data_IF_215747657434
#
_entry.id   IF_215747657434
#
_cell.length_a   1.000
_cell.length_b   1.000
_cell.length_c   1.000
_cell.angle_alpha   90.00
_cell.angle_beta   90.00
_cell.angle_gamma   90.00
#
_symmetry.space_group_name_H-M   'P 1'
#
loop_
_entity.id
_entity.type
_entity.pdbx_description
1 polymer ?
#
# COMPACT_ATOMS: atom_id res chain seq x y z
N UNK A 1 8.99 -26.41 11.52
CA UNK A 1 10.34 -25.94 12.10
C UNK A 1 10.42 -24.83 12.77
N UNK A 2 11.61 -24.79 13.72
CA UNK A 2 12.08 -23.25 13.95
C UNK A 2 12.62 -22.29 12.67
N UNK A 3 12.45 -20.91 12.95
CA UNK A 3 12.79 -20.19 12.12
C UNK A 3 14.17 -20.31 11.70
N UNK A 4 15.07 -20.26 11.14
CA UNK A 4 16.66 -19.49 10.89
C UNK A 4 17.11 -18.97 11.81
N UNK A 5 18.33 -18.37 12.08
CA UNK A 5 19.01 -17.25 12.72
C UNK A 5 18.84 -16.12 12.65
N UNK A 6 18.15 -15.35 12.85
CA UNK A 6 17.27 -13.94 12.03
C UNK A 6 18.76 -13.17 11.75
N UNK A 7 18.27 -12.63 10.18
CA UNK A 7 19.70 -11.44 9.93
C UNK A 7 19.44 -10.11 10.17
N UNK A 8 20.61 -9.53 9.52
CA UNK A 8 19.75 -8.00 10.82
C UNK A 8 18.93 -7.38 9.15
N UNK A 9 18.26 -6.10 9.73
CA UNK A 9 17.58 -5.19 9.13
C UNK A 9 17.98 -4.61 8.04
N UNK A 10 17.40 -4.69 6.39
CA UNK A 10 18.02 -4.40 5.00
C UNK A 10 17.43 -2.55 4.94
N UNK A 11 18.30 -1.74 5.08
CA UNK A 11 18.10 -0.95 4.35
C UNK A 11 18.74 -0.20 3.25
N UNK A 12 17.83 -0.10 2.08
CA UNK A 12 18.37 -0.31 1.15
C UNK A 12 18.18 1.47 0.61
N UNK A 13 19.40 1.89 0.59
CA UNK A 13 20.20 3.04 -0.41
C UNK A 13 18.89 3.48 -1.25
N UNK A 14 18.91 4.84 -1.48
CA UNK A 14 17.76 5.47 -1.92
C UNK A 14 17.74 6.55 -2.59
N UNK A 15 18.20 7.17 -3.89
CA UNK A 15 18.10 8.37 -4.40
C UNK A 15 16.73 9.18 -4.13
N UNK A 16 16.80 10.20 -3.56
CA UNK A 16 15.39 10.78 -3.52
C UNK A 16 15.16 11.29 -4.77
N UNK A 17 13.52 11.39 -5.75
CA UNK A 17 13.48 11.24 -6.81
C UNK A 17 13.89 10.30 -8.18
N UNK A 18 13.73 9.03 -7.25
CA UNK A 18 14.48 7.71 -8.13
C UNK A 18 13.38 6.99 -7.68
N UNK A 19 12.41 5.69 -8.55
CA UNK A 19 11.86 4.61 -7.83
C UNK A 19 12.13 4.15 -6.91
N UNK A 20 11.03 3.65 -5.85
CA UNK A 20 11.99 2.61 -4.70
C UNK A 20 12.72 1.48 -5.22
N UNK A 21 12.97 0.59 -3.45
CA UNK A 21 14.13 -0.46 -3.93
C UNK A 21 12.72 -1.19 -3.87
N UNK A 22 12.87 -2.91 -4.23
CA UNK A 22 12.58 -3.61 -4.06
C UNK A 22 11.79 -3.94 -2.97
N UNK A 23 10.34 -4.31 -2.66
CA UNK A 23 9.69 -5.05 -1.10
C UNK A 23 10.12 -4.22 -0.19
N UNK A 24 9.68 -2.37 -0.40
CA UNK A 24 9.82 -1.58 0.50
C UNK A 24 8.87 -1.99 2.09
N UNK A 25 9.01 -1.45 2.92
CA UNK A 25 8.01 -1.81 3.99
C UNK A 25 7.20 -0.21 4.24
N UNK A 26 6.03 -1.15 3.89
CA UNK A 26 4.74 -0.01 3.93
C UNK A 26 4.32 0.26 5.93
N UNK A 27 4.05 1.66 6.19
CA UNK A 27 2.90 1.50 7.12
C UNK A 27 2.45 0.72 7.65
N UNK A 28 1.25 0.30 8.52
CA UNK A 28 0.49 -0.19 8.41
C UNK A 28 -0.94 0.38 8.45
N UNK A 29 -1.30 -0.34 7.57
CA UNK A 29 -2.57 0.23 7.26
C UNK A 29 -2.66 1.63 6.03
N UNK A 30 -1.77 2.22 5.90
CA UNK A 30 -1.08 3.11 4.44
C UNK A 30 -1.28 2.65 3.70
N UNK A 31 -1.74 3.22 2.37
CA UNK A 31 -1.70 3.05 1.25
C UNK A 31 -0.37 3.41 0.16
N UNK A 32 0.38 4.37 1.02
CA UNK A 32 1.48 5.39 0.51
C UNK A 32 2.16 5.81 1.26
N UNK A 33 2.59 5.01 2.46
CA UNK A 33 4.00 5.07 3.70
C UNK A 33 4.36 4.30 3.76
N UNK A 34 5.92 4.27 3.68
CA UNK A 34 6.64 3.42 3.54
C UNK A 34 7.85 3.78 4.94
N UNK A 35 8.69 3.07 5.71
CA UNK A 35 9.65 3.62 6.64
C UNK A 35 10.93 3.70 5.86
N UNK A 36 11.26 5.17 6.45
CA UNK A 36 12.33 5.49 5.85
C UNK A 36 13.28 5.76 7.29
N UNK A 37 14.59 6.04 6.74
CA UNK A 37 16.01 6.18 7.69
C UNK A 37 16.81 7.49 6.89
N UNK A 38 17.23 8.10 7.74
CA UNK A 38 18.21 9.28 7.46
C UNK A 38 19.13 9.71 8.00
N UNK A 39 20.65 10.13 8.18
CA UNK A 39 21.35 10.18 8.92
C UNK A 39 21.81 11.69 8.80
N UNK A 40 22.18 12.56 9.62
CA UNK A 40 22.53 13.59 10.03
C UNK A 40 23.84 13.81 11.39
N UNK A 41 24.89 14.09 10.78
CA UNK A 41 26.08 14.31 11.27
C UNK A 41 26.56 12.58 11.96
N UNK A 42 25.97 11.53 12.12
CA UNK A 42 26.31 10.54 12.03
C UNK A 42 24.68 9.51 12.83
N UNK A 43 24.23 10.70 13.28
CA UNK A 43 22.88 10.41 14.01
C UNK A 43 21.55 9.44 13.21
N UNK A 44 21.40 8.05 13.19
CA UNK A 44 20.10 7.81 12.65
C UNK A 44 18.66 8.74 12.89
N UNK A 45 17.71 8.94 11.79
CA UNK A 45 16.73 9.34 12.16
C UNK A 45 15.62 8.63 11.14
N UNK A 46 14.71 8.03 12.00
CA UNK A 46 13.25 8.16 11.01
C UNK A 46 12.53 8.86 10.62
N UNK A 47 11.83 8.54 9.58
CA UNK A 47 10.52 9.34 8.97
C UNK A 47 9.86 8.39 7.84
N UNK A 48 9.62 9.37 7.08
CA UNK A 48 8.30 8.71 6.25
C UNK A 48 9.20 8.97 4.75
N UNK A 49 8.63 8.31 3.82
CA UNK A 49 8.50 8.45 2.15
C UNK A 49 7.45 7.71 1.65
N UNK A 50 7.01 8.35 0.24
CA UNK A 50 6.02 8.07 -0.25
C UNK A 50 6.18 8.25 -1.56
N UNK A 51 5.64 7.84 -2.46
CA UNK A 51 5.42 7.46 -4.05
C UNK A 51 4.72 8.65 -4.49
N UNK A 52 5.55 9.83 -5.33
CA UNK A 52 4.49 10.37 -6.21
C UNK A 52 5.57 10.52 -7.51
N UNK A 53 4.49 10.33 -8.69
CA UNK A 53 5.26 10.02 -9.66
C UNK A 53 6.22 8.71 -10.34
N UNK A 54 5.90 7.61 -9.34
CA UNK A 54 6.61 6.42 -9.23
C UNK A 54 7.80 6.84 -8.84
N UNK A 55 8.40 7.94 -8.06
CA UNK A 55 9.70 8.15 -7.49
C UNK A 55 9.29 8.41 -6.33
N UNK A 56 10.26 8.34 -5.43
CA UNK A 56 10.75 8.40 -3.57
C UNK A 56 10.56 9.99 -3.32
N UNK A 57 9.51 10.44 -2.48
CA UNK A 57 9.52 11.46 -1.85
C UNK A 57 9.39 11.25 -0.45
N UNK A 58 10.04 12.29 0.63
CA UNK A 58 10.36 12.05 1.91
C UNK A 58 9.84 12.83 2.68
N UNK A 59 9.51 12.65 4.14
CA UNK A 59 10.15 13.64 5.13
C UNK A 59 10.25 13.08 6.90
N UNK A 60 11.31 13.66 7.30
CA UNK A 60 12.22 13.73 8.50
C UNK A 60 11.92 15.00 9.25
N UNK A 61 11.50 14.54 10.49
CA UNK A 61 11.63 15.71 11.68
C UNK A 61 13.09 15.89 12.19
N UNK A 62 13.24 17.18 12.18
CA UNK A 62 14.64 17.44 12.52
C UNK A 62 14.42 18.36 13.89
N UNK A 63 14.40 17.78 15.00
CA UNK A 63 14.34 18.96 16.19
C UNK A 63 15.16 19.68 16.90
N UNK A 64 16.36 19.72 15.96
CA UNK A 64 17.32 20.98 16.76
C UNK A 64 16.93 22.11 15.80
N UNK A 65 16.16 22.13 14.72
CA UNK A 65 15.83 23.03 14.14
C UNK A 65 14.37 22.97 14.16
N UNK A 66 13.66 22.33 14.73
CA UNK A 66 12.24 22.47 14.89
C UNK A 66 11.30 22.04 13.60
N UNK A 67 12.12 21.57 12.61
CA UNK A 67 11.38 22.24 11.32
C UNK A 67 11.23 20.15 10.52
N UNK A 68 10.47 20.25 9.60
CA UNK A 68 10.45 19.28 8.59
C UNK A 68 11.28 19.65 7.12
N UNK A 69 12.48 18.22 7.16
CA UNK A 69 13.17 18.39 5.61
C UNK A 69 12.64 17.03 4.60
N UNK A 70 12.25 17.87 3.74
CA UNK A 70 11.94 17.14 2.68
C UNK A 70 12.79 17.39 1.25
N UNK A 71 13.55 18.31 1.00
CA UNK A 71 13.87 18.35 -0.23
C UNK A 71 15.30 17.55 -0.31
N UNK A 72 15.99 17.27 -1.34
CA UNK A 72 17.89 16.64 -1.62
C UNK A 72 18.38 17.48 -1.42
N UNK A 73 18.19 18.92 -1.18
CA UNK A 73 19.33 19.57 -0.52
C UNK A 73 19.72 19.61 1.09
N UNK A 74 18.97 19.31 1.63
CA UNK A 74 18.29 19.53 3.20
C UNK A 74 19.09 17.88 3.32
N UNK A 75 18.74 16.90 2.94
CA UNK A 75 18.69 15.31 3.08
C UNK A 75 19.98 15.26 2.47
N UNK A 76 20.62 15.68 1.76
CA UNK A 76 21.77 15.18 1.06
C UNK A 76 21.43 14.41 -0.57
N UNK A 77 19.85 13.97 -0.69
CA UNK A 77 20.01 13.35 -2.36
C UNK A 77 20.00 11.63 -2.19
N UNK A 78 20.10 11.03 -0.84
CA UNK A 78 19.72 9.71 -1.08
C UNK A 78 19.37 9.52 0.83
N UNK A 79 18.25 8.57 0.70
CA UNK A 79 18.14 8.31 2.07
C UNK A 79 17.76 7.09 1.95
N UNK A 80 17.39 6.05 3.79
CA UNK A 80 17.32 4.50 2.84
C UNK A 80 15.75 4.20 3.58
N UNK A 81 15.20 3.16 2.75
CA UNK A 81 13.79 2.70 2.87
C UNK A 81 14.49 1.11 3.46
N UNK A 82 13.63 0.73 4.34
CA UNK A 82 13.48 -0.65 4.94
C UNK A 82 12.59 -1.40 3.92
N UNK A 83 13.38 -2.67 3.66
CA UNK A 83 13.22 -3.42 2.90
C UNK A 83 12.62 -4.93 4.06
N UNK A 84 12.07 -5.42 3.20
CA UNK A 84 11.66 -7.17 3.83
C UNK A 84 11.60 -7.89 2.36
N UNK A 85 13.05 -8.41 1.63
CA UNK A 85 12.83 -9.43 0.56
C UNK A 85 13.00 -10.52 0.68
N UNK A 86 12.39 -11.50 1.07
CA UNK A 86 12.07 -12.68 1.74
C UNK A 86 10.82 -13.25 2.20
N UNK A 87 10.89 -14.19 3.08
CA UNK A 87 10.34 -14.63 4.43
C UNK A 87 11.04 -14.55 5.59
N UNK A 88 10.03 -15.25 6.79
CA UNK A 88 10.72 -15.59 8.23
C UNK A 88 11.76 -17.45 8.00
N UNK A 89 11.33 -17.90 6.85
CA UNK A 89 11.66 -19.09 6.42
C UNK A 89 13.15 -18.77 5.85
N UNK A 90 13.62 -17.82 5.34
CA UNK A 90 14.63 -17.45 4.48
C UNK A 90 15.57 -15.93 5.42
N UNK A 91 14.72 -15.30 5.60
CA UNK A 91 15.58 -14.09 7.25
C UNK A 91 15.32 -14.35 8.36
N UNK A 92 14.63 -15.62 9.12
CA UNK A 92 14.82 -15.77 10.32
C UNK A 92 13.76 -15.03 11.51
N UNK A 93 12.69 -13.56 10.49
CA UNK A 93 12.25 -12.83 11.32
C UNK A 93 11.05 -12.46 10.14
N UNK A 94 9.93 -12.04 10.83
CA UNK A 94 8.98 -10.77 10.31
C UNK A 94 8.56 -10.17 11.10
N UNK A 95 8.26 -8.79 9.98
CA UNK A 95 8.47 -7.19 11.05
C UNK A 95 6.40 -7.66 11.05
N UNK A 96 5.89 -7.12 12.96
CA UNK A 96 5.46 -7.06 13.28
C UNK A 96 4.57 -5.29 13.61
N UNK A 97 3.76 -5.01 13.80
CA UNK A 97 3.28 -3.83 14.10
C UNK A 97 2.74 -4.12 15.55
N UNK A 98 2.81 -3.28 16.68
CA UNK A 98 2.49 -3.65 17.71
C UNK A 98 2.20 -1.96 18.52
N UNK A 99 1.33 -2.01 19.43
CA UNK A 99 1.47 -1.23 19.90
C UNK A 99 2.52 -0.39 21.40
N UNK A 100 3.00 0.77 21.11
CA UNK A 100 4.43 1.22 21.99
C UNK A 100 3.94 0.61 23.37
N UNK A 101 3.22 0.50 23.79
CA UNK A 101 2.67 -0.33 25.61
C UNK A 101 3.36 -1.72 25.47
N UNK A 102 3.01 -2.18 24.87
CA UNK A 102 3.16 -3.23 24.12
C UNK A 102 4.31 -4.19 24.11
N UNK A 103 5.72 -3.24 24.23
CA UNK A 103 6.45 -3.39 23.59
C UNK A 103 7.51 -4.16 24.49
N UNK A 104 7.34 -4.47 25.68
CA UNK A 104 7.89 -5.52 26.76
C UNK A 104 7.38 -6.76 26.75
N UNK A 105 6.02 -6.90 26.19
CA UNK A 105 5.61 -7.96 25.85
C UNK A 105 6.27 -9.10 25.04
N UNK A 106 6.71 -10.52 25.24
CA UNK A 106 7.38 -11.60 24.14
C UNK A 106 8.38 -10.94 24.38
N UNK A 107 9.34 -10.42 24.86
CA UNK A 107 10.77 -9.98 24.74
C UNK A 107 11.91 -11.19 24.21
N UNK A 108 11.17 -12.81 24.51
CA UNK A 108 12.03 -13.63 24.46
C UNK A 108 11.55 -14.37 22.74
N UNK A 109 10.51 -13.26 22.14
CA UNK A 109 9.88 -13.92 20.67
C UNK A 109 10.21 -12.46 19.58
N UNK A 110 10.49 -11.32 20.18
CA UNK A 110 10.39 -10.18 19.53
C UNK A 110 11.49 -9.31 19.98
N UNK A 111 12.06 -8.41 18.84
CA UNK A 111 13.46 -7.30 18.63
C UNK A 111 12.59 -6.22 18.41
N UNK A 112 12.94 -5.35 18.91
CA UNK A 112 12.24 -3.62 18.51
C UNK A 112 13.40 -3.21 17.21
N UNK A 113 12.81 -3.13 16.17
CA UNK A 113 13.51 -2.62 15.21
C UNK A 113 13.83 -1.27 15.41
N UNK A 114 15.52 -0.71 15.35
CA UNK A 114 15.75 0.18 15.42
C UNK A 114 17.28 0.55 14.93
N UNK A 115 18.07 1.88 14.92
CA UNK A 115 18.59 2.21 14.66
C UNK A 115 19.60 3.30 15.42
N UNK A 116 20.76 2.89 16.12
CA UNK A 116 21.02 3.60 17.26
C UNK A 116 19.95 3.76 18.26
N UNK A 117 19.72 4.97 18.41
CA UNK A 117 18.29 5.41 19.43
C UNK A 117 17.00 5.63 18.73
N UNK A 118 17.17 5.69 17.59
CA UNK A 118 16.02 5.89 17.02
C UNK A 118 15.38 4.39 16.59
N UNK A 119 13.89 4.31 17.01
CA UNK A 119 12.62 3.07 16.70
C UNK A 119 11.78 4.05 15.24
N UNK A 120 11.29 3.37 14.46
CA UNK A 120 10.28 4.00 13.60
C UNK A 120 8.95 4.20 14.09
N UNK A 121 8.00 4.52 14.40
CA UNK A 121 6.58 4.77 15.36
C UNK A 121 5.65 5.71 14.78
N UNK A 122 4.41 5.11 14.21
CA UNK A 122 3.56 5.70 13.91
C UNK A 122 2.31 6.33 14.44
N UNK A 123 1.92 7.37 14.79
CA UNK A 123 0.89 8.31 15.18
C UNK A 123 -0.37 7.62 14.54
N UNK A 124 -1.52 7.66 14.97
CA UNK A 124 -3.07 7.42 14.33
C UNK A 124 -3.48 8.67 15.06
N UNK A 125 -4.16 8.85 14.01
CA UNK A 125 -4.95 10.75 13.40
C UNK A 125 -6.03 10.89 12.95
N UNK A 126 -7.18 11.13 12.77
CA UNK A 126 -8.56 11.46 12.10
C UNK A 126 -7.92 11.75 10.52
N UNK A 127 -7.01 12.86 10.51
CA UNK A 127 -6.37 13.12 9.22
C UNK A 127 -5.70 12.01 8.34
N UNK A 128 -5.37 10.70 9.22
CA UNK A 128 -4.54 9.84 8.09
C UNK A 128 -3.38 9.69 9.05
N UNK A 129 -2.90 8.45 9.33
CA UNK A 129 -2.02 7.66 9.95
C UNK A 129 -0.72 8.93 9.91
N UNK A 130 0.51 9.03 10.93
CA UNK A 130 2.04 9.59 10.64
C UNK A 130 2.77 9.29 10.88
N UNK A 131 4.10 8.62 9.93
CA UNK A 131 5.12 8.11 10.34
C UNK A 131 6.54 9.26 11.26
N UNK A 132 6.99 8.75 12.25
CA UNK A 132 7.76 9.62 12.85
C UNK A 132 8.91 8.85 13.36
N UNK A 133 9.24 8.88 14.41
CA UNK A 133 10.82 8.44 15.17
C UNK A 133 10.36 8.85 16.41
N UNK A 134 10.76 7.40 17.31
CA UNK A 134 10.96 7.42 18.69
C UNK A 134 12.16 7.93 18.91
N UNK A 135 13.13 8.61 19.73
CA UNK A 135 14.08 8.90 20.61
C UNK A 135 14.14 8.00 21.47
N UNK A 136 14.69 6.71 21.35
CA UNK A 136 14.79 6.05 23.01
C UNK A 136 15.64 6.24 24.20
N UNK A 137 16.51 6.98 24.33
CA UNK A 137 17.06 7.93 24.90
C UNK A 137 16.11 9.21 26.26
N UNK A 138 15.45 9.61 25.15
CA UNK A 138 14.48 10.67 25.67
C UNK A 138 13.14 10.36 25.78
N UNK A 139 12.73 9.64 25.36
CA UNK A 139 11.46 8.93 24.91
C UNK A 139 10.58 9.27 24.22
N UNK A 140 10.71 10.63 23.73
CA UNK A 140 10.15 11.38 22.72
C UNK A 140 10.00 10.95 21.53
N UNK A 141 8.73 11.23 20.83
CA UNK A 141 8.23 10.85 19.52
C UNK A 141 7.80 12.00 18.79
N UNK A 142 8.90 12.29 17.53
CA UNK A 142 8.68 13.36 16.28
C UNK A 142 8.11 13.10 15.30
N UNK A 143 7.43 13.83 14.89
CA UNK A 143 6.38 13.66 13.35
C UNK A 143 6.77 14.93 12.68
N UNK A 144 7.31 14.85 11.75
CA UNK A 144 7.47 15.92 10.34
C UNK A 144 5.87 16.22 9.75
N UNK A 145 5.45 17.51 9.58
CA UNK A 145 4.42 17.30 8.23
C UNK A 145 4.22 18.92 8.76
N UNK A 146 3.48 19.92 7.29
CA UNK A 146 3.23 21.04 7.40
C UNK A 146 4.24 21.84 7.48
N UNK A 147 5.62 21.77 7.18
CA UNK A 147 7.01 22.60 7.37
C UNK A 147 7.04 22.58 8.58
N UNK A 148 6.82 22.01 9.78
CA UNK A 148 7.24 22.06 11.03
C UNK A 148 6.59 21.02 11.78
N UNK A 149 7.50 20.28 12.90
CA UNK A 149 6.85 19.00 13.72
C UNK A 149 6.19 18.59 14.84
N UNK A 150 5.50 18.05 15.31
CA UNK A 150 4.95 17.73 16.73
C UNK A 150 5.73 17.12 17.14
N UNK A 151 5.51 17.17 18.41
CA UNK A 151 6.36 16.04 19.63
C UNK A 151 5.45 15.63 20.69
N UNK A 152 5.51 14.16 20.98
CA UNK A 152 4.67 13.24 22.30
C UNK A 152 5.96 12.96 23.12
N UNK A 153 5.24 12.59 24.32
CA UNK A 153 6.21 11.77 25.07
C UNK A 153 5.22 11.20 26.34
N UNK A 154 5.71 10.19 27.28
CA UNK A 154 4.71 9.62 28.49
C UNK A 154 3.76 8.87 28.04
N UNK A 155 2.76 9.16 28.42
CA UNK A 155 1.33 8.14 27.88
C UNK A 155 1.14 8.32 26.93
N UNK A 156 0.92 9.53 26.07
CA UNK A 156 0.35 9.66 24.52
C UNK A 156 1.21 8.74 23.99
N UNK A 157 2.05 7.99 24.10
CA UNK A 157 2.63 7.32 23.08
C UNK A 157 2.41 5.57 23.18
N UNK A 158 1.09 5.75 23.95
CA UNK A 158 1.14 4.03 24.59
C UNK A 158 -0.15 3.53 23.27
N UNK A 159 -0.34 4.20 22.58
CA UNK A 159 -1.27 3.45 21.59
C UNK A 159 -0.69 3.79 19.96
N UNK A 160 0.05 4.19 19.96
CA UNK A 160 0.83 5.27 19.19
C UNK A 160 1.75 3.36 18.63
N UNK A 161 1.69 2.94 17.34
CA UNK A 161 2.63 1.71 16.84
C UNK A 161 4.11 1.73 16.63
N UNK A 162 4.69 0.77 16.52
CA UNK A 162 6.39 0.57 16.66
C UNK A 162 6.08 -0.48 15.52
N UNK A 163 7.40 -0.69 14.99
CA UNK A 163 7.82 -2.09 14.62
C UNK A 163 8.66 -2.86 15.11
N UNK A 164 8.55 -4.09 15.36
CA UNK A 164 9.23 -5.38 16.11
C UNK A 164 9.18 -6.21 14.53
N UNK A 165 10.56 -7.20 14.76
CA UNK A 165 11.33 -8.27 14.29
C UNK A 165 10.82 -9.16 15.27
N UNK A 166 9.54 -9.92 14.84
CA UNK A 166 9.38 -11.31 15.20
C UNK A 166 9.87 -12.53 14.67
N UNK A 167 10.22 -13.26 15.68
CA UNK A 167 11.74 -14.16 15.71
C UNK A 167 10.75 -15.66 15.47
N UNK A 168 9.79 -15.88 15.93
CA UNK A 168 8.99 -17.10 15.85
C UNK A 168 7.69 -17.48 14.81
N UNK A 169 7.75 -18.37 14.39
CA UNK A 169 6.80 -18.71 13.29
C UNK A 169 6.68 -17.39 12.05
N UNK A 170 5.83 -17.55 11.62
CA UNK A 170 5.06 -16.28 10.39
C UNK A 170 4.22 -16.11 10.92
N UNK A 171 4.19 -14.40 9.81
CA UNK A 171 2.69 -13.65 9.74
C UNK A 171 1.61 -14.25 10.17
N UNK A 172 0.88 -14.21 10.52
CA UNK A 172 -0.38 -14.15 10.29
C UNK A 172 -1.33 -14.29 8.43
N UNK A 173 -1.68 -15.19 8.54
CA UNK A 173 -2.15 -16.08 7.16
C UNK A 173 -0.79 -16.11 6.21
N UNK A 174 -0.01 -16.83 6.67
CA UNK A 174 1.51 -16.86 5.55
C UNK A 174 0.79 -18.06 5.37
N UNK A 175 1.25 -18.11 4.16
CA UNK A 175 0.86 -19.54 2.82
C UNK A 175 2.08 -20.22 2.52
N UNK A 176 2.84 -19.91 3.33
CA UNK A 176 4.47 -20.77 3.00
C UNK A 176 3.76 -22.50 4.00
N UNK A 177 4.56 -23.03 2.82
CA UNK A 177 4.54 -24.72 3.38
C UNK A 177 4.77 -24.84 4.81
N UNK A 178 5.98 -23.99 5.75
CA UNK A 178 6.32 -24.22 6.92
C UNK A 178 5.26 -23.60 8.23
N UNK A 179 4.47 -23.34 7.54
CA UNK A 179 3.29 -22.23 8.62
C UNK A 179 2.03 -23.52 8.33
N UNK A 180 1.24 -23.14 9.81
CA UNK A 180 0.52 -23.91 9.55
C UNK A 180 -1.27 -23.61 9.10
N UNK A 181 -1.60 -24.95 8.48
CA UNK A 181 -2.55 -23.88 7.81
C UNK A 181 -3.78 -24.14 8.55
N UNK A 182 -5.20 -22.80 8.31
CA UNK A 182 -6.19 -22.74 9.25
C UNK A 182 -6.67 -24.29 9.00
N UNK A 183 -7.35 -24.63 9.93
CA UNK A 183 -8.40 -25.35 10.28
C UNK A 183 -9.69 -25.27 9.10
N UNK A 184 -10.09 -26.17 8.67
CA UNK A 184 -11.35 -25.75 7.55
C UNK A 184 -12.08 -25.53 8.40
N UNK A 185 -13.30 -24.62 7.95
CA UNK A 185 -14.52 -24.17 8.83
C UNK A 185 -15.12 -25.43 9.49
N UNK A 186 -15.59 -25.12 10.58
CA UNK A 186 -16.73 -25.77 11.19
C UNK A 186 -18.07 -26.28 10.27
N UNK A 187 -18.68 -26.74 10.17
CA UNK A 187 -20.00 -27.63 9.30
C UNK A 187 -20.94 -26.67 10.27
N UNK A 188 -21.02 -26.16 11.37
CA UNK A 188 -21.76 -25.43 11.87
C UNK A 188 -21.29 -24.42 12.57
N UNK A 189 -21.74 -22.91 12.09
CA UNK A 189 -20.71 -21.56 12.78
C UNK A 189 -21.34 -21.33 13.76
N UNK A 190 -20.50 -21.81 14.82
CA UNK A 190 -20.62 -21.45 16.28
C UNK A 190 -19.24 -20.02 16.82
N UNK A 191 -20.28 -18.95 16.77
CA UNK A 191 -19.18 -18.12 17.22
C UNK A 191 -18.66 -17.11 16.61
N UNK A 192 -18.03 -15.59 16.13
CA UNK A 192 -17.96 -14.93 15.34
C UNK A 192 -17.07 -15.77 14.56
N UNK A 193 -16.42 -15.42 13.16
CA UNK A 193 -15.93 -15.93 12.34
C UNK A 193 -14.44 -16.19 12.83
N UNK A 194 -13.47 -16.45 12.18
CA UNK A 194 -12.09 -16.69 12.83
C UNK A 194 -11.40 -15.11 11.82
N UNK A 195 -10.54 -14.58 12.56
CA UNK A 195 -9.89 -13.53 11.94
C UNK A 195 -9.73 -13.92 10.42
N UNK A 196 -9.72 -12.53 9.50
CA UNK A 196 -9.33 -12.45 7.93
C UNK A 196 -9.04 -11.44 8.04
N UNK A 197 -7.95 -11.32 6.64
CA UNK A 197 -7.59 -9.58 5.81
C UNK A 197 -9.32 -9.13 5.21
N UNK A 198 -9.00 -7.69 5.55
CA UNK A 198 -10.39 -7.27 5.43
C UNK A 198 -9.69 -5.87 4.27
N UNK A 199 -8.74 -5.99 4.46
CA UNK A 199 -7.48 -4.99 3.89
C UNK A 199 -7.35 -5.09 2.12
N UNK A 200 -7.34 -4.05 1.37
CA UNK A 200 -7.06 -4.90 0.02
C UNK A 200 -5.40 -4.51 -0.13
N UNK A 201 -5.07 -6.13 -0.77
CA UNK A 201 -3.61 -6.57 -0.85
C UNK A 201 -2.96 -5.35 -1.64
N UNK A 202 -1.83 -4.41 -1.98
CA UNK A 202 -1.07 -4.21 -2.54
C UNK A 202 0.33 -4.33 -2.60
N UNK A 203 0.53 -4.73 -3.79
CA UNK A 203 2.45 -5.72 -4.01
C UNK A 203 3.04 -3.68 -4.62
N UNK A 204 4.48 -3.91 -4.07
CA UNK A 204 5.17 -2.96 -4.80
C UNK A 204 5.82 -3.14 -5.81
N UNK A 205 5.91 -2.56 -6.85
CA UNK A 205 6.86 -2.80 -8.19
C UNK A 205 7.47 -1.85 -8.68
N UNK A 206 8.35 -2.17 -9.82
CA UNK A 206 8.13 -1.23 -10.68
C UNK A 206 8.12 -1.84 -12.37
N UNK A 207 7.78 -0.76 -13.03
CA UNK A 207 7.41 -0.81 -14.60
C UNK A 207 8.92 -1.17 -14.97
N UNK A 208 8.85 -2.37 -15.61
CA UNK A 208 10.01 -3.37 -16.00
C UNK A 208 10.49 -4.00 -15.47
N UNK A 209 10.23 -4.66 -13.81
CA UNK A 209 10.67 -5.71 -13.12
C UNK A 209 10.11 -7.05 -13.66
N UNK A 210 10.44 -7.99 -13.60
CA UNK A 210 9.55 -9.05 -14.11
C UNK A 210 8.20 -9.39 -13.64
N UNK A 211 7.93 -9.75 -14.84
CA UNK A 211 6.28 -9.44 -14.37
C UNK A 211 6.31 -11.03 -13.29
N UNK A 212 4.88 -10.19 -12.11
CA UNK A 212 4.64 -11.44 -10.80
C UNK A 212 4.17 -12.78 -10.84
N UNK A 213 4.44 -13.25 -9.87
CA UNK A 213 4.10 -15.03 -9.90
C UNK A 213 2.33 -14.83 -8.63
N UNK A 214 2.41 -13.55 -8.39
CA UNK A 214 1.23 -13.78 -7.21
C UNK A 214 0.05 -13.37 -8.42
N UNK A 215 -1.07 -14.20 -7.73
CA UNK A 215 -2.42 -13.88 -8.23
C UNK A 215 -2.80 -12.70 -8.18
N UNK A 216 -2.97 -11.85 -9.17
CA UNK A 216 -3.48 -10.35 -9.46
C UNK A 216 -5.16 -10.39 -9.81
N UNK A 217 -5.49 -9.35 -9.72
CA UNK A 217 -6.67 -8.66 -10.04
C UNK A 217 -7.09 -8.64 -11.61
N UNK A 218 -7.08 -8.99 -12.62
CA UNK A 218 -7.69 -9.21 -13.85
C UNK A 218 -9.19 -8.27 -14.23
N UNK A 219 -8.87 -7.46 -15.75
CA UNK A 219 -10.15 -6.34 -15.74
C UNK A 219 -11.07 -7.51 -16.04
N UNK A 220 -12.37 -7.52 -15.42
CA UNK A 220 -13.75 -8.46 -15.71
C UNK A 220 -13.28 -9.92 -15.78
N UNK A 221 -12.41 -10.18 -15.10
CA UNK A 221 -12.14 -11.59 -14.74
C UNK A 221 -11.59 -12.22 -16.22
N UNK A 222 -11.25 -11.89 -17.18
CA UNK A 222 -11.20 -11.98 -18.42
C UNK A 222 -10.39 -11.11 -19.83
N UNK A 223 -10.25 -11.51 -20.86
CA UNK A 223 -8.88 -10.81 -22.07
C UNK A 223 -10.60 -9.89 -22.32
N UNK A 224 -10.18 -8.75 -22.72
CA UNK A 224 -11.12 -7.50 -22.89
C UNK A 224 -10.86 -7.70 -24.41
N UNK A 225 -12.49 -6.93 -24.76
CA UNK A 225 -12.58 -6.44 -26.23
C UNK A 225 -11.93 -5.47 -26.16
N UNK A 226 -10.55 -5.02 -26.18
CA UNK A 226 -10.04 -3.89 -25.74
C UNK A 226 -9.68 -2.88 -27.24
N UNK A 227 -9.44 -2.00 -27.39
CA UNK A 227 -8.66 -0.72 -28.10
C UNK A 227 -7.66 -1.49 -28.99
N UNK A 228 -7.18 -1.00 -30.14
CA UNK A 228 -6.01 -1.51 -30.99
C UNK A 228 -4.79 -0.78 -30.26
N UNK A 229 -3.85 -1.81 -30.08
CA UNK A 229 -2.65 -1.46 -29.90
C UNK A 229 -2.81 -1.65 -28.06
N UNK A 230 -4.00 -1.96 -27.72
CA UNK A 230 -4.07 -1.94 -26.37
C UNK A 230 -3.39 -3.52 -25.70
N UNK A 231 -2.83 -4.10 -24.93
CA UNK A 231 -2.52 -5.66 -24.92
C UNK A 231 -4.46 -6.12 -24.06
N UNK A 232 -5.10 -7.23 -24.31
CA UNK A 232 -6.26 -7.95 -23.50
C UNK A 232 -6.56 -8.00 -22.31
N UNK A 233 -5.06 -8.64 -22.09
CA UNK A 233 -5.06 -8.86 -20.55
C UNK A 233 -4.73 -7.75 -19.23
N UNK A 234 -5.33 -6.88 -18.75
CA UNK A 234 -4.95 -5.76 -18.56
C UNK A 234 -5.33 -5.95 -16.84
N UNK A 235 -4.72 -5.27 -15.73
CA UNK A 235 -4.68 -5.70 -14.38
C UNK A 235 -4.69 -4.44 -13.64
N UNK A 236 -5.09 -4.15 -12.61
CA UNK A 236 -5.05 -3.10 -11.53
C UNK A 236 -4.46 -2.79 -10.92
N UNK A 237 -3.68 -1.74 -11.51
CA UNK A 237 -2.47 -1.18 -10.99
C UNK A 237 -2.76 0.27 -10.09
N UNK A 238 -2.22 1.22 -9.50
CA UNK A 238 -1.91 2.24 -8.76
C UNK A 238 -0.74 3.10 -9.00
N UNK A 239 -0.79 4.25 -9.31
CA UNK A 239 -0.30 5.16 -9.55
C UNK A 239 -0.08 6.26 -8.32
N UNK A 240 0.62 7.13 -8.52
CA UNK A 240 0.48 8.57 -7.62
C UNK A 240 1.04 9.78 -8.87
N UNK A 241 0.38 10.92 -8.71
CA UNK A 241 0.14 12.12 -9.37
C UNK A 241 0.44 13.46 -8.58
N UNK A 242 1.01 14.40 -8.67
CA UNK A 242 0.86 15.51 -7.61
C UNK A 242 -0.04 14.63 -6.03
N UNK A 243 0.07 14.18 -5.39
CA UNK A 243 -0.73 13.23 -4.18
C UNK A 243 -1.66 13.16 -4.59
N UNK A 244 -2.64 12.86 -5.79
CA UNK A 244 -3.28 12.25 -6.27
C UNK A 244 -3.24 10.76 -6.40
N UNK A 245 -4.18 9.61 -5.83
CA UNK A 245 -4.54 8.43 -6.44
C UNK A 245 -4.67 8.32 -8.00
N UNK A 246 -3.95 7.46 -8.41
CA UNK A 246 -4.52 7.29 -10.20
C UNK A 246 -4.43 5.71 -10.26
N UNK A 247 -5.56 5.09 -10.46
CA UNK A 247 -5.73 3.96 -11.15
C UNK A 247 -5.61 3.63 -12.18
N UNK A 248 -5.07 2.88 -13.03
CA UNK A 248 -4.65 2.10 -14.17
C UNK A 248 -4.32 0.85 -14.53
N UNK A 249 -3.67 0.47 -15.70
CA UNK A 249 -3.76 -0.93 -16.24
C UNK A 249 -2.02 -0.97 -16.16
N UNK A 250 -1.80 -2.87 -15.52
CA UNK A 250 -0.59 -2.93 -15.88
C UNK A 250 -1.17 -4.34 -16.64
N UNK A 251 0.10 -4.48 -17.68
CA UNK A 251 0.32 -5.87 -18.47
C UNK A 251 1.57 -6.62 -18.88
N UNK A 252 1.52 -7.76 -18.89
CA UNK A 252 3.12 -8.69 -19.10
C UNK A 252 3.02 -8.21 -20.65
N UNK A 253 4.31 -7.29 -20.44
CA UNK A 253 5.26 -6.90 -22.05
C UNK A 253 6.40 -8.18 -22.02
N UNK A 254 6.13 -9.31 -22.79
CA UNK A 254 7.67 -10.14 -22.97
C UNK A 254 8.41 -10.56 -21.54
N UNK A 255 7.65 -10.62 -20.46
CA UNK A 255 8.03 -11.67 -19.60
C UNK A 255 8.20 -9.93 -17.69
N UNK A 256 7.79 -8.84 -18.82
CA UNK A 256 8.28 -7.66 -17.35
C UNK A 256 6.59 -7.19 -18.02
N UNK A 257 6.89 -6.17 -16.60
CA UNK A 257 5.91 -5.47 -16.45
C UNK A 257 5.65 -4.03 -17.30
N UNK A 258 4.55 -3.70 -17.90
CA UNK A 258 4.11 -2.62 -18.57
C UNK A 258 2.97 -2.02 -18.02
N UNK A 259 2.86 -0.67 -17.92
CA UNK A 259 1.79 -0.12 -17.04
C UNK A 259 1.37 1.35 -18.16
N UNK A 260 0.36 1.73 -18.14
CA UNK A 260 -0.39 2.75 -18.51
C UNK A 260 -1.34 3.56 -17.05
N UNK A 261 -1.53 4.88 -17.34
CA UNK A 261 -2.38 6.05 -16.93
C UNK A 261 -2.93 6.69 -17.24
N UNK A 262 -4.24 7.39 -16.81
CA UNK A 262 -4.75 8.53 -17.75
C UNK A 262 -5.09 9.25 -15.98
N UNK A 263 -4.16 10.70 -16.55
CA UNK A 263 -4.28 11.98 -15.41
C UNK A 263 -4.14 13.15 -15.99
N UNK A 264 -5.09 14.20 -15.86
CA UNK A 264 -5.38 15.73 -16.58
C UNK A 264 -5.26 15.55 -17.75
N UNK A 265 -5.60 15.26 -18.24
CA UNK A 265 -5.70 14.73 -19.79
C UNK A 265 -4.40 14.34 -20.90
N UNK A 266 -3.96 13.58 -19.86
CA UNK A 266 -2.59 13.02 -20.05
C UNK A 266 -2.61 11.62 -20.22
N UNK A 267 -1.58 10.87 -21.12
CA UNK A 267 -1.58 9.24 -20.93
C UNK A 267 -0.57 9.37 -20.92
N UNK A 268 0.09 8.24 -19.25
CA UNK A 268 1.59 8.27 -18.99
C UNK A 268 1.25 6.37 -19.30
N UNK A 269 2.54 6.52 -20.03
CA UNK A 269 2.54 4.99 -20.33
C UNK A 269 4.32 4.67 -20.56
N UNK A 270 4.95 3.58 -20.39
CA UNK A 270 6.43 3.41 -20.37
C UNK A 270 6.98 3.43 -19.16
N UNK A 271 7.82 4.05 -18.63
CA UNK A 271 8.44 4.23 -17.76
C UNK A 271 7.63 5.05 -16.59
N UNK A 272 7.19 4.45 -15.96
CA UNK A 272 6.36 5.27 -14.77
C UNK A 272 6.68 4.82 -13.22
N UNK A 273 7.97 4.79 -13.05
CA UNK A 273 8.53 4.41 -12.29
C UNK A 273 8.08 3.35 -11.55
N UNK A 274 7.86 3.69 -9.97
CA UNK A 274 7.16 2.64 -8.92
C UNK A 274 5.72 2.96 -8.92
N UNK A 275 4.96 1.60 -9.06
CA UNK A 275 3.67 1.83 -9.03
C UNK A 275 2.87 0.29 -8.14
N UNK A 276 1.80 0.34 -7.46
CA UNK A 276 1.25 -0.64 -6.69
C UNK A 276 0.73 -1.82 -7.45
N UNK A 277 0.53 -3.24 -7.66
CA UNK A 277 -0.45 -4.06 -8.46
C UNK A 277 -1.18 -4.62 -7.42
N UNK A 278 -2.77 -4.49 -7.64
CA UNK A 278 -3.77 -5.58 -6.67
C UNK A 278 -3.46 -6.84 -6.92
N UNK A 279 -3.27 -7.53 -5.94
CA UNK A 279 -3.06 -8.31 -5.30
C UNK A 279 -4.77 -9.09 -5.01
N UNK A 280 -4.80 -10.66 -5.59
CA UNK A 280 -6.31 -11.48 -5.32
C UNK A 280 -5.36 -12.69 -4.13
N UNK A 281 -5.66 -11.85 -3.14
CA UNK A 281 -5.63 -12.78 -1.63
C UNK A 281 -6.10 -13.87 -1.67
N UNK A 282 -5.50 -15.66 -1.77
CA UNK A 282 -6.17 -16.95 -1.55
C UNK A 282 -7.65 -16.76 -0.63
N UNK A 283 -8.57 -17.57 -1.25
CA UNK A 283 -9.81 -17.35 -0.66
C UNK A 283 -10.05 -17.60 1.27
N UNK A 284 -8.52 -18.45 1.64
CA UNK A 284 -8.76 -19.24 3.14
C UNK A 284 -8.26 -18.02 3.93
N UNK A 285 -7.17 -16.54 2.99
CA UNK A 285 -7.00 -15.82 4.10
C UNK A 285 -8.08 -14.93 4.37
N UNK A 286 -8.36 -14.55 2.97
CA UNK A 286 -9.17 -13.16 3.00
C UNK A 286 -10.30 -13.44 3.37
N UNK A 287 -11.40 -12.11 4.13
CA UNK A 287 -12.77 -12.06 4.93
C UNK A 287 -13.63 -11.19 3.66
N UNK A 288 -13.23 -11.31 2.29
CA UNK A 288 -14.13 -10.61 1.09
C UNK A 288 -13.85 -11.30 0.10
N UNK A 289 -14.84 -10.94 -1.14
CA UNK A 289 -14.77 -11.40 -2.86
C UNK A 289 -14.72 -10.23 -3.62
N UNK A 290 -13.76 -10.28 -4.31
CA UNK A 290 -13.73 -9.14 -5.53
C UNK A 290 -14.68 -9.51 -6.58
N UNK A 291 -15.44 -8.65 -7.44
CA UNK A 291 -16.29 -8.49 -8.91
C UNK A 291 -16.15 -7.46 -9.15
N UNK A 292 -16.60 -7.38 -10.77
CA UNK A 292 -16.91 -6.23 -11.42
C UNK A 292 -18.18 -6.32 -11.93
N UNK A 293 -18.85 -4.73 -11.42
CA UNK A 293 -20.44 -4.69 -11.55
C UNK A 293 -20.56 -3.25 -12.47
N UNK A 294 -21.64 -3.35 -13.04
CA UNK A 294 -21.80 -2.15 -13.62
C UNK A 294 -22.09 -0.88 -12.70
N UNK A 295 -21.60 0.41 -13.02
CA UNK A 295 -20.90 2.01 -12.14
C UNK A 295 -22.43 2.46 -11.92
N UNK A 296 -23.67 1.66 -11.89
CA UNK A 296 -24.77 1.96 -11.02
C UNK A 296 -24.62 1.16 -10.01
N UNK A 297 -24.42 -0.19 -9.79
CA UNK A 297 -24.66 -0.88 -8.63
C UNK A 297 -23.21 -0.57 -7.61
N UNK A 298 -22.09 0.24 -8.54
CA UNK A 298 -21.16 0.63 -7.27
C UNK A 298 -21.39 1.50 -6.53
N UNK A 299 -22.47 2.52 -6.85
CA UNK A 299 -22.39 3.54 -6.42
C UNK A 299 -23.13 3.40 -5.07
N UNK A 300 -22.46 2.88 -4.29
CA UNK A 300 -23.38 2.38 -2.88
C UNK A 300 -22.27 2.94 -1.54
N UNK A 301 -22.94 3.69 -0.74
CA UNK A 301 -22.46 4.34 0.26
C UNK A 301 -23.69 3.93 1.49
N UNK A 302 -22.68 4.53 2.88
CA UNK A 302 -22.76 4.55 3.71
C UNK A 302 -22.80 3.39 5.10
N UNK A 303 -24.40 2.81 5.68
CA UNK A 303 -23.90 1.46 5.97
C UNK A 303 -23.48 0.45 5.34
N UNK A 304 -24.71 0.11 3.89
CA UNK A 304 -24.22 -0.86 2.56
C UNK A 304 -22.84 -0.42 2.41
N UNK A 305 -21.96 0.20 2.36
CA UNK A 305 -20.61 0.26 1.99
C UNK A 305 -19.67 -0.59 3.01
N UNK A 306 -20.14 -0.84 4.16
CA UNK A 306 -19.61 -1.60 5.28
C UNK A 306 -19.56 -3.28 4.75
N UNK A 307 -20.40 -3.54 3.91
CA UNK A 307 -20.40 -5.49 3.39
C UNK A 307 -20.14 -5.36 1.89
N UNK A 308 -20.54 -3.93 1.18
CA UNK A 308 -20.71 -3.94 0.04
C UNK A 308 -20.10 -2.53 -0.50
N UNK A 309 -18.55 -2.56 -0.93
CA UNK A 309 -17.98 -1.30 -1.86
C UNK A 309 -17.31 -1.65 -3.25
N UNK A 310 -17.10 -0.27 -3.66
CA UNK A 310 -15.98 -0.16 -4.48
C UNK A 310 -14.90 -0.19 -3.82
N UNK A 311 -13.36 -0.81 -4.80
CA UNK A 311 -12.08 -0.75 -3.94
C UNK A 311 -11.97 0.69 -4.77
N UNK A 312 -12.01 1.59 -3.74
CA UNK A 312 -11.53 2.76 -3.30
C UNK A 312 -9.78 3.14 -2.78
N UNK A 313 -8.99 4.19 -3.39
CA UNK A 313 -7.64 5.12 -2.44
C UNK A 313 -8.45 6.42 -2.53
N UNK A 314 -8.57 6.80 -1.00
CA UNK A 314 -8.65 7.89 -0.86
C UNK A 314 -8.30 8.57 0.09
N UNK A 315 -7.62 9.93 -0.65
CA UNK A 315 -6.76 10.72 -0.12
C UNK A 315 -7.09 12.27 0.48
N UNK A 316 -8.48 12.14 1.12
CA UNK A 316 -9.25 13.51 1.13
C UNK A 316 -9.99 14.15 0.43
N UNK A 317 -9.09 13.77 -0.65
CA UNK A 317 -9.25 15.11 -2.22
C UNK A 317 -10.54 14.38 -2.89
N UNK A 318 -10.09 13.05 -3.38
CA UNK A 318 -10.39 11.99 -4.33
C UNK A 318 -10.97 10.40 -3.55
N UNK A 319 -11.46 10.33 -4.12
CA UNK A 319 -11.67 8.68 -3.93
C UNK A 319 -11.95 8.08 -5.41
N UNK A 320 -10.79 7.40 -5.48
CA UNK A 320 -10.60 6.36 -7.08
C UNK A 320 -10.71 5.10 -6.89
N UNK A 321 -11.87 4.86 -7.88
CA UNK A 321 -11.35 3.11 -8.01
C UNK A 321 -11.56 2.58 -8.78
N UNK A 322 -10.63 1.97 -9.29
CA UNK A 322 -10.48 0.52 -10.51
C UNK A 322 -11.90 0.81 -11.57
N UNK A 323 -11.75 0.89 -12.82
CA UNK A 323 -13.20 1.03 -13.75
C UNK A 323 -12.90 0.65 -15.00
N UNK A 324 -13.29 -0.11 -15.63
CA UNK A 324 -13.38 -0.78 -16.87
C UNK A 324 -14.34 0.73 -18.05
N UNK A 325 -13.68 1.46 -18.56
CA UNK A 325 -14.02 2.25 -19.29
C UNK A 325 -14.38 2.25 -20.18
N UNK A 326 -15.54 2.56 -20.96
CA UNK A 326 -15.91 2.46 -21.90
C UNK A 326 -15.51 3.26 -23.12
N UNK A 327 -14.70 2.86 -24.15
CA UNK A 327 -13.78 3.73 -24.97
C UNK A 327 -14.09 3.37 -25.92
N UNK A 328 -15.42 4.08 -27.10
CA UNK A 328 -16.08 3.72 -28.60
C UNK A 328 -16.37 2.19 -28.64
N UNK A 329 -17.02 1.94 -28.21
CA UNK A 329 -17.11 0.71 -27.32
C UNK A 329 -16.68 -0.64 -27.22
N UNK A 330 -15.21 -0.31 -27.39
CA UNK A 330 -13.94 -1.27 -26.64
C UNK A 330 -13.94 -1.03 -24.95
N UNK A 331 -13.07 -1.69 -24.18
CA UNK A 331 -13.07 -2.05 -23.08
C UNK A 331 -11.76 -2.19 -22.54
N UNK A 332 -11.22 -0.67 -21.74
CA UNK A 332 -10.20 0.06 -21.39
C UNK A 332 -9.92 0.21 -19.85
N UNK A 333 -9.05 -0.77 -19.26
CA UNK A 333 -9.35 -0.10 -17.26
C UNK A 333 -8.44 0.76 -17.65
N UNK A 334 -9.14 1.45 -16.67
CA UNK A 334 -8.65 2.92 -16.03
C UNK A 334 -9.82 3.43 -14.36
N UNK A 335 -9.43 4.42 -14.33
CA UNK A 335 -10.06 4.91 -12.84
C UNK A 335 -11.61 5.44 -13.08
N UNK A 336 -12.02 5.11 -12.22
CA UNK A 336 -13.19 6.30 -11.56
C UNK A 336 -13.51 6.87 -10.32
N UNK A 337 -14.22 8.05 -10.20
CA UNK A 337 -14.31 8.50 -8.95
C UNK A 337 -16.12 8.49 -8.92
N UNK A 338 -16.50 7.28 -8.43
CA UNK A 338 -17.73 6.67 -8.40
C UNK A 338 -18.60 7.84 -7.94
N UNK A 339 -18.48 8.67 -6.91
CA UNK A 339 -19.16 9.98 -6.08
C UNK A 339 -19.85 10.71 -7.18
N UNK A 340 -18.39 11.65 -7.65
CA UNK A 340 -17.82 12.47 -8.82
C UNK A 340 -18.98 12.07 -9.85
N UNK A 341 -19.57 11.08 -10.45
CA UNK A 341 -19.98 10.59 -11.59
C UNK A 341 -18.96 10.71 -12.67
N UNK A 342 -17.60 10.18 -12.55
CA UNK A 342 -16.38 10.61 -13.31
C UNK A 342 -15.81 8.93 -13.92
N UNK A 343 -15.35 8.79 -15.07
CA UNK A 343 -14.70 7.32 -15.17
C UNK A 343 -13.48 7.99 -16.36
N UNK A 344 -12.53 7.36 -16.51
CA UNK A 344 -11.29 7.81 -16.96
C UNK A 344 -10.12 6.88 -17.57
N UNK A 345 -9.46 7.02 -18.55
CA UNK A 345 -8.22 6.03 -19.31
C UNK A 345 -7.39 7.02 -19.81
N UNK A 346 -6.00 6.27 -19.68
CA UNK A 346 -4.99 6.88 -20.89
C UNK A 346 -5.06 5.90 -21.81
N UNK A 347 -5.41 6.58 -23.07
CA UNK A 347 -5.06 5.82 -24.79
C UNK A 347 -4.77 6.74 -25.58
N UNK A 348 -4.18 6.59 -26.90
CA UNK A 348 -3.45 7.26 -27.51
C UNK A 348 -3.15 8.74 -27.01
N UNK A 349 -2.37 9.13 -26.03
CA UNK A 349 -1.18 10.32 -25.72
C UNK A 349 -2.29 11.02 -25.15
N UNK A 350 -3.39 11.04 -24.36
CA UNK A 350 -4.33 11.48 -23.66
C UNK A 350 -5.44 10.67 -22.89
N UNK A 351 -5.47 11.06 -21.94
CA UNK A 351 -6.45 10.78 -20.89
C UNK A 351 -8.19 11.26 -21.80
N UNK A 352 -8.79 10.00 -22.32
CA UNK A 352 -10.09 9.60 -22.63
C UNK A 352 -10.91 9.91 -21.03
N UNK A 353 -12.25 10.61 -21.07
CA UNK A 353 -12.74 10.85 -20.21
C UNK A 353 -14.75 10.90 -20.37
N UNK A 354 -15.12 9.99 -19.62
CA UNK A 354 -16.71 10.35 -19.44
C UNK A 354 -17.63 10.90 -18.24
N UNK A 355 -18.29 11.77 -18.17
CA UNK A 355 -18.60 12.36 -17.15
C UNK A 355 -20.14 12.48 -16.89
N UNK A 356 -21.04 12.26 -15.86
CA UNK A 356 -22.20 11.93 -15.62
C UNK A 356 -22.84 10.74 -16.28
N UNK A 357 -23.90 10.67 -17.20
CA UNK A 357 -24.63 9.54 -17.65
C UNK A 357 -24.01 8.59 -18.44
N UNK A 358 -22.83 9.20 -18.92
CA UNK A 358 -21.52 8.32 -19.98
C UNK A 358 -20.71 7.74 -19.13
N UNK A 359 -20.80 7.52 -18.12
CA UNK A 359 -19.67 6.87 -17.52
C UNK A 359 -20.64 5.49 -16.98
N UNK A 360 -22.06 5.76 -16.82
CA UNK A 360 -22.65 4.72 -16.42
C UNK A 360 -22.79 3.12 -17.35
N UNK A 361 -21.81 3.54 -18.19
CA UNK A 361 -21.88 1.92 -19.59
C UNK A 361 -20.47 1.67 -18.94
N UNK A 362 -20.12 1.94 -17.96
CA UNK A 362 -18.47 1.27 -17.23
C UNK A 362 -18.44 0.12 -16.51
N UNK A 363 -17.74 -0.54 -16.12
CA UNK A 363 -17.91 -1.47 -14.64
C UNK A 363 -16.80 -1.23 -13.68
N UNK A 364 -16.86 -1.13 -12.40
CA UNK A 364 -15.81 -0.71 -11.25
C UNK A 364 -16.15 -2.17 -10.25
N UNK A 365 -14.50 -2.11 -10.05
CA UNK A 365 -14.42 -3.33 -9.26
C UNK A 365 -14.71 -3.05 -8.09
N UNK A 366 -15.49 -4.04 -7.42
CA UNK A 366 -15.95 -3.85 -5.92
C UNK A 366 -15.56 -5.20 -5.50
N UNK A 367 -15.38 -5.07 -3.84
CA UNK A 367 -14.84 -5.88 -2.71
C UNK A 367 -16.56 -6.20 -2.15
N UNK A 368 -17.12 -7.44 -1.59
CA UNK A 368 -18.27 -7.91 -1.08
C UNK A 368 -17.26 -8.70 0.33
N UNK A 369 -17.90 -8.28 1.22
CA UNK A 369 -17.28 -9.07 2.86
C UNK A 369 -18.45 -10.20 2.59
N UNK A 370 -17.89 -11.62 3.37
CA UNK A 370 -18.27 -12.74 3.33
C UNK A 370 -19.29 -12.93 4.29
N UNK A 371 -19.90 -13.81 4.30
CA UNK A 371 -20.71 -13.54 5.53
C UNK A 371 -19.90 -13.09 7.33
N UNK A 372 -20.45 -12.64 8.14
CA UNK A 372 -20.02 -12.43 9.60
C UNK A 372 -19.11 -11.31 9.13
N UNK A 373 -18.42 -11.22 7.96
CA UNK A 373 -17.60 -9.65 7.87
C UNK A 373 -17.84 -8.51 7.63
N UNK A 374 -17.25 -7.39 8.02
CA UNK A 374 -17.41 -6.01 7.35
C UNK A 374 -16.13 -5.31 7.60
N UNK A 375 -16.17 -4.26 6.29
CA UNK A 375 -15.29 -3.28 6.17
C UNK A 375 -15.43 -2.33 7.34
N UNK A 376 -14.57 -1.48 7.64
CA UNK A 376 -14.06 -0.10 8.10
C UNK A 376 -14.55 1.16 7.79
#
# INVERSE_FOLDING_TARGET
MPNPPPKEDTWAFQPIGSPFPEAPVKALGEQNQYVALWYKNGKPIHGRSWNNQGVVECSFPYPLGKAELTGVKDLGGQIQILQYKGDHNTLGYWYEWIKYSDRFEKSDERQLLRCGDSLPIMWKRPQGNLMGYLDNKTEKAYFSHDKSMTTFEGGALNDMMIVVRNLKGGPPFCECASCPKPPPPPPVPTGPPPPRVMLNEWMDVRVGDAWPTRSLVKALDKSLDTAPGQNPDQYVALWYMAGEPVMGRAWNEGGKIAACFGWFKREYKGNVGSIQLLVNLSEHVRGFDYSWVPYKEAAVFGEDAKTFSSVYVDNSKVSISPCIVNYNGKQVLGKADVRNEKASCGVDGKEFELVGPACHTSFVLVRKAKVGYKFD
#
